data_IF_298941948236
#
_entry.id   IF_298941948236
#
_cell.length_a   1.000
_cell.length_b   1.000
_cell.length_c   1.000
_cell.angle_alpha   90.00
_cell.angle_beta   90.00
_cell.angle_gamma   90.00
#
_symmetry.space_group_name_H-M   'P 1'
#
loop_
_entity.id
_entity.type
_entity.pdbx_description
1 polymer ?
#
# COMPACT_ATOMS: atom_id res chain seq x y z
N UNK A 1 21.33 -54.12 -11.70
CA UNK A 1 21.65 -54.26 -9.92
C UNK A 1 22.89 -54.06 -10.00
N UNK A 2 23.55 -53.09 -9.25
CA UNK A 2 23.42 -52.71 -7.80
C UNK A 2 23.71 -51.15 -7.89
N UNK A 3 22.47 -50.80 -6.82
CA UNK A 3 23.42 -48.89 -6.40
C UNK A 3 23.38 -49.67 -4.46
N UNK A 4 24.81 -49.47 -4.86
CA UNK A 4 24.96 -49.79 -2.86
C UNK A 4 26.08 -48.36 -2.73
N UNK A 5 24.79 -47.50 -2.25
CA UNK A 5 25.22 -46.34 -1.56
C UNK A 5 25.77 -46.67 -0.05
N UNK A 6 26.63 -46.89 0.18
CA UNK A 6 27.63 -46.50 1.52
C UNK A 6 27.72 -45.09 2.12
N UNK A 7 26.54 -44.76 2.77
CA UNK A 7 26.46 -43.60 3.13
C UNK A 7 26.35 -43.78 4.37
N UNK A 8 27.58 -43.02 5.35
CA UNK A 8 27.98 -43.47 6.34
C UNK A 8 26.91 -42.85 7.21
N UNK A 9 25.72 -43.64 8.55
CA UNK A 9 24.56 -43.47 9.41
C UNK A 9 25.35 -42.26 10.29
N UNK A 10 26.56 -42.56 10.46
CA UNK A 10 27.52 -41.23 11.30
C UNK A 10 27.31 -40.03 11.22
N UNK A 11 27.10 -39.74 10.22
CA UNK A 11 27.76 -38.40 9.71
C UNK A 11 26.35 -37.58 9.78
N UNK A 12 25.28 -38.35 9.60
CA UNK A 12 23.99 -37.89 9.49
C UNK A 12 23.34 -37.35 11.40
N UNK A 13 23.52 -38.43 11.72
CA UNK A 13 23.86 -38.28 13.29
C UNK A 13 24.38 -37.09 13.79
N UNK A 14 25.53 -37.07 13.53
CA UNK A 14 26.23 -35.44 13.75
C UNK A 14 25.62 -34.41 13.16
N UNK A 15 24.99 -34.02 11.60
CA UNK A 15 24.47 -33.12 11.27
C UNK A 15 23.50 -32.37 11.89
N UNK A 16 22.55 -33.45 12.77
CA UNK A 16 21.29 -33.23 13.59
C UNK A 16 21.82 -32.57 14.60
N UNK A 17 22.49 -33.16 15.43
CA UNK A 17 23.17 -33.08 16.99
C UNK A 17 23.54 -31.14 16.49
N UNK A 18 24.77 -31.05 15.85
CA UNK A 18 25.23 -30.19 15.41
C UNK A 18 24.48 -28.93 15.12
N UNK A 19 23.10 -29.19 14.30
CA UNK A 19 21.81 -28.43 14.33
C UNK A 19 21.69 -27.95 15.77
N UNK A 20 20.94 -29.02 16.51
CA UNK A 20 20.18 -28.99 17.74
C UNK A 20 21.52 -27.86 18.59
N UNK A 21 22.50 -28.20 18.52
CA UNK A 21 23.45 -27.31 19.62
C UNK A 21 23.10 -25.88 18.79
N UNK A 22 22.89 -25.31 17.84
CA UNK A 22 23.13 -23.95 17.33
C UNK A 22 21.28 -23.61 17.55
N UNK A 23 20.79 -24.44 17.68
CA UNK A 23 19.40 -23.95 18.13
C UNK A 23 19.50 -23.81 19.56
N UNK A 24 19.90 -24.26 20.45
CA UNK A 24 19.91 -24.29 21.54
C UNK A 24 20.90 -22.88 22.24
N UNK A 25 21.93 -23.17 21.93
CA UNK A 25 22.69 -21.47 21.96
C UNK A 25 22.37 -20.31 21.81
N UNK A 26 21.44 -20.57 20.61
CA UNK A 26 20.25 -19.33 20.42
C UNK A 26 19.32 -18.68 21.17
N UNK A 27 18.91 -19.50 22.11
CA UNK A 27 18.19 -19.35 23.33
C UNK A 27 18.56 -18.62 23.98
N UNK A 28 19.95 -19.61 24.44
CA UNK A 28 20.46 -18.96 25.79
C UNK A 28 20.82 -17.35 25.83
N UNK A 29 21.23 -16.56 24.60
CA UNK A 29 21.73 -15.30 24.33
C UNK A 29 20.37 -14.65 24.16
N UNK A 30 19.48 -14.73 24.84
CA UNK A 30 17.88 -13.72 24.68
C UNK A 30 17.23 -13.85 26.12
N UNK A 31 17.89 -13.22 27.24
CA UNK A 31 17.35 -12.91 28.61
C UNK A 31 18.54 -12.27 29.26
N UNK A 32 18.15 -11.12 29.27
CA UNK A 32 18.57 -9.95 29.73
C UNK A 32 17.51 -8.58 30.08
N UNK A 33 16.68 -8.86 31.11
CA UNK A 33 16.00 -7.86 31.64
C UNK A 33 16.16 -6.64 32.20
N UNK A 34 15.83 -5.31 31.55
CA UNK A 34 15.73 -4.00 31.95
C UNK A 34 14.73 -3.36 31.99
N UNK A 35 14.31 -2.71 32.80
CA UNK A 35 13.35 -2.41 33.60
C UNK A 35 12.85 -0.73 32.59
N UNK A 36 11.10 -0.95 32.76
CA UNK A 36 10.59 0.29 31.97
C UNK A 36 9.18 0.25 32.17
N UNK A 37 8.63 0.07 33.42
CA UNK A 37 7.29 0.93 33.25
C UNK A 37 5.86 0.53 33.10
N UNK A 38 5.23 0.35 34.36
CA UNK A 38 3.78 0.08 34.42
C UNK A 38 2.50 -0.56 33.93
N UNK A 39 2.03 -1.55 34.10
CA UNK A 39 0.63 -1.72 34.51
C UNK A 39 -0.01 -2.24 35.70
N UNK A 40 -1.26 -1.65 36.06
CA UNK A 40 -1.72 -1.97 37.38
C UNK A 40 -2.98 -2.67 37.03
N UNK A 41 -3.68 -3.37 37.99
CA UNK A 41 -4.99 -4.22 37.74
C UNK A 41 -5.28 -5.43 36.18
N UNK A 42 -5.86 -6.21 36.62
CA UNK A 42 -6.16 -7.10 37.84
C UNK A 42 -6.61 -8.59 37.05
N UNK A 43 -6.83 -9.21 38.12
CA UNK A 43 -7.11 -10.60 37.67
C UNK A 43 -8.98 -10.63 37.30
N UNK A 44 -9.10 -11.69 36.28
CA UNK A 44 -10.54 -12.14 35.90
C UNK A 44 -11.38 -12.78 36.86
N UNK A 45 -12.31 -12.49 36.78
CA UNK A 45 -13.37 -13.46 37.48
C UNK A 45 -14.67 -14.32 36.72
N UNK A 46 -14.98 -15.50 36.70
CA UNK A 46 -16.52 -16.23 35.74
C UNK A 46 -17.42 -15.73 36.57
N UNK A 47 -18.36 -15.70 35.27
CA UNK A 47 -19.90 -16.02 35.40
C UNK A 47 -20.51 -17.22 34.64
N UNK A 48 -20.46 -18.07 35.55
CA UNK A 48 -21.37 -19.49 35.08
C UNK A 48 -22.57 -18.83 33.87
N UNK A 49 -23.15 -20.37 33.01
CA UNK A 49 -24.26 -20.41 32.73
C UNK A 49 -24.40 -22.12 32.87
N UNK A 50 -25.99 -22.53 33.15
CA UNK A 50 -25.98 -23.52 34.32
C UNK A 50 -26.40 -24.69 34.08
N UNK A 51 -26.41 -25.94 35.05
CA UNK A 51 -26.45 -27.31 34.64
C UNK A 51 -27.51 -27.82 34.85
N UNK A 52 -28.13 -28.56 34.95
CA UNK A 52 -29.47 -29.11 34.45
C UNK A 52 -29.52 -30.66 35.07
N UNK A 53 -29.08 -30.95 36.11
CA UNK A 53 -29.80 -32.35 36.53
C UNK A 53 -29.53 -33.56 35.80
N UNK A 54 -28.70 -34.68 36.23
CA UNK A 54 -28.90 -36.03 36.30
C UNK A 54 -29.68 -36.65 37.12
N UNK A 55 -30.64 -38.23 37.28
CA UNK A 55 -29.47 -39.25 36.46
C UNK A 55 -29.91 -40.45 36.09
N UNK A 56 -29.96 -41.79 36.29
CA UNK A 56 -29.04 -43.13 36.53
C UNK A 56 -28.60 -43.62 35.61
N UNK A 57 -27.30 -43.96 35.44
CA UNK A 57 -27.18 -45.03 35.35
C UNK A 57 -26.72 -46.28 34.88
N UNK A 58 -25.81 -47.50 34.53
CA UNK A 58 -26.04 -49.12 34.09
C UNK A 58 -25.78 -49.13 32.61
N UNK A 59 -24.13 -48.66 32.42
CA UNK A 59 -23.98 -50.38 32.07
C UNK A 59 -23.73 -50.89 30.69
N UNK A 60 -22.49 -51.51 30.29
CA UNK A 60 -22.20 -52.01 28.79
C UNK A 60 -22.15 -51.80 27.37
N UNK A 61 -21.09 -51.84 26.51
CA UNK A 61 -21.08 -52.57 25.21
C UNK A 61 -22.15 -52.86 24.34
N UNK A 62 -21.95 -52.22 22.96
CA UNK A 62 -21.23 -53.00 22.10
C UNK A 62 -22.01 -52.23 21.27
N UNK A 63 -20.35 -51.96 20.27
CA UNK A 63 -20.88 -50.84 18.74
C UNK A 63 -21.57 -51.74 17.73
N UNK A 64 -22.64 -51.60 16.97
CA UNK A 64 -23.19 -51.97 16.04
C UNK A 64 -23.14 -50.82 14.69
N UNK A 65 -22.25 -51.42 13.93
CA UNK A 65 -22.80 -50.38 12.45
C UNK A 65 -23.52 -50.05 12.10
N UNK A 66 -23.56 -48.55 11.95
CA UNK A 66 -24.31 -48.28 11.15
C UNK A 66 -23.65 -46.97 10.06
N UNK A 67 -23.13 -47.45 8.67
CA UNK A 67 -22.51 -47.01 7.89
C UNK A 67 -23.29 -45.31 8.00
N UNK A 68 -22.77 -44.26 8.50
CA UNK A 68 -23.39 -42.84 8.17
C UNK A 68 -22.20 -42.46 7.47
N UNK A 69 -22.68 -42.01 6.01
CA UNK A 69 -20.94 -41.21 5.02
C UNK A 69 -20.90 -40.03 5.52
N UNK A 70 -19.45 -40.90 5.57
CA UNK A 70 -18.46 -39.62 6.08
C UNK A 70 -17.82 -38.65 5.13
N UNK A 71 -18.38 -37.89 4.37
CA UNK A 71 -18.00 -37.04 4.14
C UNK A 71 -17.65 -35.81 5.29
N UNK A 72 -16.26 -35.56 5.03
CA UNK A 72 -15.51 -34.46 6.14
C UNK A 72 -16.73 -33.11 5.48
N UNK A 73 -17.41 -32.58 6.27
CA UNK A 73 -17.77 -31.56 6.72
C UNK A 73 -16.23 -31.01 7.25
N UNK A 74 -15.46 -30.57 6.59
CA UNK A 74 -14.22 -29.78 6.59
C UNK A 74 -14.82 -28.21 7.63
N UNK A 75 -14.97 -28.06 8.78
CA UNK A 75 -15.92 -26.94 8.96
C UNK A 75 -14.83 -26.27 9.34
N UNK A 76 -14.41 -25.77 8.47
CA UNK A 76 -12.91 -24.60 8.78
C UNK A 76 -13.38 -23.60 9.38
N UNK A 77 -13.06 -23.69 11.35
CA UNK A 77 -13.08 -22.90 12.10
C UNK A 77 -12.43 -22.25 11.91
N UNK A 78 -13.46 -20.99 11.85
CA UNK A 78 -13.03 -19.42 11.43
C UNK A 78 -12.01 -18.81 12.96
N UNK A 79 -10.68 -18.88 12.43
CA UNK A 79 -9.89 -17.96 13.08
C UNK A 79 -9.87 -16.63 13.00
N UNK A 80 -9.66 -15.64 14.37
CA UNK A 80 -9.65 -14.52 14.30
C UNK A 80 -8.91 -14.01 13.15
N UNK A 81 -7.97 -14.05 12.31
CA UNK A 81 -7.72 -13.02 11.25
C UNK A 81 -8.87 -14.06 9.88
N UNK A 82 -9.12 -14.97 9.67
CA UNK A 82 -10.11 -15.03 8.75
C UNK A 82 -11.12 -14.09 8.77
N UNK A 83 -11.55 -14.04 10.38
CA UNK A 83 -13.14 -13.26 10.57
C UNK A 83 -12.46 -11.95 9.98
N UNK A 84 -11.27 -11.33 10.80
CA UNK A 84 -10.67 -10.20 10.54
C UNK A 84 -10.53 -10.09 8.92
N UNK A 85 -10.10 -10.98 8.41
CA UNK A 85 -9.65 -10.59 6.40
C UNK A 85 -11.42 -10.76 5.88
N UNK A 86 -12.08 -11.78 6.42
CA UNK A 86 -13.79 -11.71 6.06
C UNK A 86 -14.48 -10.04 5.89
N UNK A 87 -14.16 -9.42 7.35
CA UNK A 87 -14.14 -8.23 7.61
C UNK A 87 -13.95 -7.25 7.14
N UNK A 88 -13.02 -7.20 6.64
CA UNK A 88 -12.02 -5.97 5.64
C UNK A 88 -12.49 -6.47 4.39
N UNK A 89 -12.64 -7.34 3.51
CA UNK A 89 -13.12 -7.92 2.60
C UNK A 89 -14.69 -7.07 2.37
N UNK A 90 -15.51 -7.23 3.41
CA UNK A 90 -16.94 -6.66 3.49
C UNK A 90 -16.80 -4.90 3.58
N UNK A 91 -15.90 -4.39 4.72
CA UNK A 91 -15.29 -3.20 4.41
C UNK A 91 -15.31 -2.66 2.96
N UNK A 92 -14.26 -3.20 2.29
CA UNK A 92 -14.19 -2.99 0.51
C UNK A 92 -14.93 -3.12 -0.13
N UNK A 93 -15.84 -4.14 0.02
CA UNK A 93 -17.00 -4.04 -1.05
C UNK A 93 -17.96 -2.59 -0.49
N UNK A 94 -18.24 -2.23 0.37
CA UNK A 94 -19.75 -1.50 0.78
C UNK A 94 -18.94 0.06 0.66
N UNK A 95 -17.53 0.22 0.75
CA UNK A 95 -16.61 1.08 0.07
C UNK A 95 -16.91 1.29 -1.56
N UNK A 96 -16.78 0.37 -2.18
CA UNK A 96 -16.95 0.09 -3.91
C UNK A 96 -17.95 0.20 -3.81
N UNK A 97 -19.30 0.00 -3.43
CA UNK A 97 -20.68 0.32 -3.48
C UNK A 97 -21.33 1.84 -3.17
N UNK A 98 -19.89 2.77 -2.36
CA UNK A 98 -20.26 4.58 -1.89
C UNK A 98 -19.51 5.03 -3.20
N UNK A 99 -18.35 4.52 -4.10
CA UNK A 99 -17.00 5.03 -4.50
C UNK A 99 -18.69 4.88 -6.20
N UNK A 100 -19.18 4.09 -5.94
CA UNK A 100 -20.12 3.73 -7.64
C UNK A 100 -21.31 4.67 -7.17
N UNK A 101 -21.01 6.06 -7.49
CA UNK A 101 -21.77 7.43 -8.03
C UNK A 101 -22.36 7.13 -9.33
N UNK A 102 -23.54 7.00 -9.92
CA UNK A 102 -24.32 6.93 -10.80
C UNK A 102 -23.85 8.12 -11.92
N UNK A 103 -22.47 7.56 -13.09
CA UNK A 103 -22.91 8.40 -14.31
C UNK A 103 -24.54 8.04 -14.71
N UNK A 104 -25.15 8.69 -14.56
CA UNK A 104 -26.52 8.94 -15.16
C UNK A 104 -26.42 8.95 -16.64
N UNK A 105 -26.29 8.40 -17.41
CA UNK A 105 -27.10 8.32 -18.96
C UNK A 105 -27.72 7.02 -19.16
N UNK A 106 -28.98 7.33 -19.34
CA UNK A 106 -30.28 6.50 -19.62
C UNK A 106 -30.27 5.20 -19.64
N UNK A 107 -29.81 4.50 -18.88
CA UNK A 107 -30.70 2.95 -18.23
C UNK A 107 -30.99 2.39 -17.04
N UNK A 108 -32.44 1.60 -17.26
CA UNK A 108 -33.23 1.10 -16.31
C UNK A 108 -32.56 0.46 -14.61
N UNK A 109 -30.70 0.08 -14.94
CA UNK A 109 -30.27 -1.20 -14.33
C UNK A 109 -29.38 -0.40 -12.83
N UNK A 110 -30.03 0.42 -12.99
CA UNK A 110 -28.84 1.06 -11.09
C UNK A 110 -28.86 0.46 -10.31
N UNK A 111 -30.50 -0.64 -9.85
CA UNK A 111 -30.57 -0.93 -8.16
C UNK A 111 -29.48 -2.28 -8.51
N UNK A 112 -28.89 -2.94 -9.90
CA UNK A 112 -28.34 -4.49 -9.44
C UNK A 112 -27.17 -4.43 -8.93
N UNK A 113 -26.21 -3.47 -8.71
CA UNK A 113 -25.08 -3.41 -7.64
C UNK A 113 -25.25 -3.00 -6.12
N UNK A 114 -26.78 -2.40 -5.92
CA UNK A 114 -26.73 -2.25 -4.94
C UNK A 114 -27.52 -3.41 -4.36
N UNK A 115 -28.34 -4.49 -5.20
CA UNK A 115 -28.67 -5.59 -4.36
C UNK A 115 -28.01 -7.00 -4.88
N UNK A 116 -26.65 -6.49 -5.46
CA UNK A 116 -25.45 -7.82 -5.17
C UNK A 116 -24.69 -7.06 -3.88
N UNK A 117 -24.50 -6.22 -3.44
CA UNK A 117 -23.85 -5.87 -2.34
C UNK A 117 -24.82 -6.34 -0.99
N UNK A 118 -25.89 -5.85 -1.02
CA UNK A 118 -27.09 -6.03 -0.09
C UNK A 118 -26.77 -8.10 -0.18
N UNK A 119 -27.05 -8.36 -0.88
CA UNK A 119 -27.29 -10.16 -1.15
C UNK A 119 -25.52 -10.93 -0.50
N UNK A 120 -24.38 -9.95 -0.79
CA UNK A 120 -23.24 -10.21 -0.27
C UNK A 120 -23.30 -10.06 0.98
N UNK A 121 -23.92 -9.35 1.29
CA UNK A 121 -23.81 -8.54 2.73
C UNK A 121 -24.70 -9.50 4.23
N UNK A 122 -25.81 -10.04 3.11
CA UNK A 122 -26.27 -11.22 4.16
C UNK A 122 -25.66 -12.69 3.59
N UNK A 123 -24.97 -13.00 3.45
CA UNK A 123 -23.47 -13.78 3.40
C UNK A 123 -22.91 -13.88 3.97
N UNK A 124 -21.76 -12.88 4.01
CA UNK A 124 -20.91 -12.30 5.34
C UNK A 124 -21.77 -12.47 6.69
N UNK A 125 -22.54 -11.93 7.05
CA UNK A 125 -23.77 -12.37 8.07
C UNK A 125 -23.99 -13.53 8.66
N UNK A 126 -23.92 -14.49 7.80
CA UNK A 126 -24.31 -15.62 7.67
C UNK A 126 -22.92 -16.60 7.93
N UNK A 127 -21.65 -16.46 7.40
CA UNK A 127 -20.74 -16.68 7.25
C UNK A 127 -20.05 -16.96 8.75
N UNK A 128 -20.63 -15.17 9.11
CA UNK A 128 -19.76 -15.17 10.34
C UNK A 128 -20.85 -15.79 11.41
N UNK A 129 -21.60 -16.07 11.37
CA UNK A 129 -23.05 -16.83 12.55
C UNK A 129 -22.63 -18.23 11.95
N UNK A 130 -21.76 -18.78 10.93
CA UNK A 130 -21.25 -20.21 10.71
C UNK A 130 -22.88 -20.88 10.17
N UNK A 131 -23.41 -20.43 9.41
CA UNK A 131 -24.85 -20.49 9.22
C UNK A 131 -24.28 -20.32 7.27
N UNK A 132 -23.82 -20.50 7.06
CA UNK A 132 -23.22 -20.35 5.23
C UNK A 132 -21.55 -20.16 5.07
N UNK A 133 -21.23 -21.26 3.84
CA UNK A 133 -20.36 -21.82 3.37
C UNK A 133 -18.61 -20.63 3.14
N UNK A 134 -17.55 -20.85 3.65
CA UNK A 134 -16.83 -19.40 3.06
C UNK A 134 -16.73 -19.50 1.49
N UNK A 135 -17.08 -20.90 0.71
CA UNK A 135 -17.23 -21.19 -1.16
C UNK A 135 -18.38 -19.97 -1.68
N UNK A 136 -19.56 -19.83 -0.80
CA UNK A 136 -20.49 -19.40 -0.83
C UNK A 136 -20.24 -17.33 -0.92
N UNK A 137 -19.55 -17.63 0.27
CA UNK A 137 -18.89 -15.50 0.45
C UNK A 137 -17.78 -15.56 -0.70
N UNK A 138 -17.07 -16.62 -1.35
CA UNK A 138 -15.99 -16.24 -2.31
C UNK A 138 -17.18 -15.60 -3.50
N UNK A 139 -18.67 -16.55 -3.57
CA UNK A 139 -18.88 -16.59 -5.01
C UNK A 139 -19.58 -15.65 -5.24
N UNK A 140 -20.59 -14.80 -3.99
CA UNK A 140 -20.91 -13.92 -3.71
C UNK A 140 -20.29 -12.07 -3.89
N UNK A 141 -19.19 -12.29 -3.49
CA UNK A 141 -18.17 -11.70 -3.42
C UNK A 141 -17.66 -11.27 -5.21
N UNK A 142 -17.56 -12.81 -6.12
CA UNK A 142 -16.82 -12.78 -7.10
C UNK A 142 -17.99 -12.26 -8.09
N UNK A 143 -19.08 -11.92 -7.47
CA UNK A 143 -20.52 -11.75 -8.14
C UNK A 143 -20.39 -9.81 -8.24
N UNK A 144 -20.28 -9.35 -7.00
CA UNK A 144 -19.92 -8.29 -6.63
C UNK A 144 -19.42 -7.70 -7.30
N UNK A 145 -17.81 -8.12 -7.31
CA UNK A 145 -16.48 -7.82 -8.39
C UNK A 145 -16.98 -7.68 -9.73
N UNK A 146 -17.47 -8.44 -10.08
CA UNK A 146 -17.83 -8.76 -12.06
C UNK A 146 -18.79 -7.25 -12.14
N UNK A 147 -19.98 -7.51 -11.04
CA UNK A 147 -20.37 -6.21 -11.67
C UNK A 147 -19.87 -5.06 -11.46
N UNK A 148 -18.81 -5.02 -10.48
CA UNK A 148 -18.12 -3.64 -10.25
C UNK A 148 -17.10 -3.80 -11.03
N UNK A 149 -16.72 -4.30 -12.32
CA UNK A 149 -15.92 -3.85 -13.36
C UNK A 149 -16.79 -3.36 -14.64
N UNK A 150 -18.21 -3.56 -14.51
CA UNK A 150 -18.61 -2.95 -15.51
C UNK A 150 -19.37 -1.09 -15.29
N UNK A 151 -18.60 -0.84 -13.93
CA UNK A 151 -19.20 0.65 -13.28
C UNK A 151 -17.40 1.68 -13.48
N UNK A 152 -17.66 2.75 -14.17
CA UNK A 152 -16.26 3.72 -13.88
C UNK A 152 -16.15 3.91 -12.77
N UNK A 153 -15.61 3.81 -11.50
CA UNK A 153 -15.48 4.38 -10.21
C UNK A 153 -14.06 5.83 -10.61
N UNK A 154 -14.48 6.93 -10.49
CA UNK A 154 -13.97 8.43 -10.09
C UNK A 154 -13.18 8.14 -8.85
N UNK A 155 -12.25 8.18 -9.29
CA UNK A 155 -10.98 7.51 -8.01
C UNK A 155 -10.50 9.13 -7.66
N UNK A 156 -10.51 9.78 -7.08
CA UNK A 156 -9.94 11.30 -6.40
C UNK A 156 -9.51 12.18 -7.76
N UNK A 157 -10.66 12.42 -8.61
CA UNK A 157 -10.80 13.24 -9.83
C UNK A 157 -9.86 12.71 -10.69
N UNK A 158 -9.01 11.77 -10.89
CA UNK A 158 -8.32 11.35 -11.97
C UNK A 158 -9.55 11.18 -12.71
N UNK A 159 -9.92 11.68 -14.02
CA UNK A 159 -10.79 11.50 -15.11
C UNK A 159 -9.84 10.86 -16.68
N UNK A 160 -9.19 9.66 -16.31
CA UNK A 160 -9.01 9.34 -17.38
C UNK A 160 -9.63 9.25 -18.43
N UNK A 161 -9.12 9.98 -19.95
CA UNK A 161 -9.77 9.93 -21.00
C UNK A 161 -9.32 8.61 -21.96
N UNK A 162 -10.12 7.88 -21.46
CA UNK A 162 -10.11 6.82 -22.34
C UNK A 162 -10.44 7.12 -23.84
N UNK A 163 -8.99 7.11 -24.29
CA UNK A 163 -9.44 6.92 -25.99
C UNK A 163 -7.64 6.39 -26.90
N UNK A 164 -7.60 5.27 -25.88
CA UNK A 164 -6.54 4.47 -26.29
C UNK A 164 -6.85 2.78 -26.19
N UNK A 165 -7.50 2.67 -27.42
CA UNK A 165 -7.62 0.92 -27.21
C UNK A 165 -6.62 0.49 -27.65
N UNK A 166 -6.49 -0.93 -26.97
CA UNK A 166 -5.57 -2.37 -26.86
C UNK A 166 -4.39 -1.94 -27.59
N UNK A 167 -3.45 -1.64 -26.80
CA UNK A 167 -2.02 -1.75 -27.44
C UNK A 167 -1.34 -2.68 -26.56
N UNK A 168 -1.37 -3.79 -27.08
CA UNK A 168 -0.93 -4.92 -25.56
C UNK A 168 0.84 -4.99 -26.09
N UNK A 169 1.38 -4.08 -25.56
CA UNK A 169 2.30 -4.05 -25.71
C UNK A 169 3.80 -3.02 -24.36
N UNK A 170 3.86 -3.81 -23.36
CA UNK A 170 4.17 -3.63 -22.23
C UNK A 170 6.10 -3.04 -22.43
N UNK A 171 5.64 -1.58 -22.54
CA UNK A 171 6.77 -1.11 -22.87
C UNK A 171 6.73 0.04 -21.57
N UNK A 172 8.10 -1.06 -20.04
CA UNK A 172 7.92 -0.24 -19.01
C UNK A 172 8.44 1.18 -19.55
N UNK A 173 7.62 2.47 -19.31
CA UNK A 173 8.12 3.82 -19.34
C UNK A 173 7.93 4.49 -17.95
N UNK A 174 8.19 4.20 -16.74
CA UNK A 174 8.23 5.17 -15.53
C UNK A 174 8.69 6.71 -16.14
N UNK A 175 7.62 7.37 -16.08
CA UNK A 175 7.96 9.13 -16.79
C UNK A 175 8.31 9.46 -15.44
N UNK A 176 9.60 9.49 -14.58
CA UNK A 176 10.11 10.10 -13.82
C UNK A 176 10.18 11.96 -14.26
N UNK A 177 9.24 12.49 -13.21
CA UNK A 177 9.42 14.17 -13.21
C UNK A 177 10.91 14.86 -13.04
N UNK A 178 12.01 14.45 -14.19
CA UNK A 178 13.10 15.01 -14.29
C UNK A 178 12.91 16.62 -13.69
N UNK A 179 13.29 16.90 -12.14
CA UNK A 179 13.37 17.92 -11.36
C UNK A 179 14.46 19.23 -12.23
N UNK A 180 14.58 19.53 -13.45
CA UNK A 180 15.38 20.71 -13.84
C UNK A 180 15.96 22.04 -13.13
N UNK A 181 17.07 22.09 -12.46
CA UNK A 181 17.31 22.99 -11.55
C UNK A 181 17.69 24.19 -12.93
N UNK A 182 17.22 24.71 -13.39
CA UNK A 182 17.20 26.25 -13.90
C UNK A 182 18.29 27.11 -13.12
N UNK A 183 19.14 27.14 -13.17
CA UNK A 183 20.44 27.92 -12.75
C UNK A 183 21.05 28.76 -13.91
N UNK A 184 20.30 29.48 -14.47
CA UNK A 184 20.05 30.84 -15.34
C UNK A 184 20.66 31.57 -14.44
N UNK A 185 22.05 31.98 -14.46
CA UNK A 185 22.87 33.60 -14.38
C UNK A 185 22.57 34.60 -15.84
N UNK A 186 22.02 35.81 -15.15
CA UNK A 186 22.28 37.02 -16.32
C UNK A 186 21.48 36.57 -17.90
N UNK A 187 20.57 37.61 -18.08
CA UNK A 187 20.56 39.20 -18.08
C UNK A 187 19.34 39.70 -18.17
N UNK A 188 19.27 41.28 -17.78
CA UNK A 188 18.32 41.95 -17.20
C UNK A 188 17.51 42.51 -18.56
N UNK A 189 15.83 42.41 -18.67
CA UNK A 189 15.16 43.34 -19.25
C UNK A 189 14.12 43.87 -18.36
N UNK A 190 13.92 45.09 -17.89
CA UNK A 190 13.01 45.92 -17.49
C UNK A 190 11.42 45.24 -17.54
N UNK A 191 11.02 45.40 -16.07
CA UNK A 191 9.63 46.28 -15.69
C UNK A 191 10.08 46.57 -14.33
N UNK A 192 10.18 48.23 -14.67
CA UNK A 192 10.33 49.24 -13.50
C UNK A 192 8.63 49.43 -13.11
N UNK A 193 7.84 48.73 -12.08
CA UNK A 193 6.75 49.37 -11.75
C UNK A 193 7.01 49.82 -10.14
N UNK A 194 6.68 50.94 -10.08
CA UNK A 194 6.88 51.71 -9.05
C UNK A 194 5.91 51.79 -7.76
N UNK A 195 5.99 51.43 -6.80
CA UNK A 195 4.44 51.34 -5.71
C UNK A 195 4.94 52.39 -4.37
N UNK A 196 5.65 53.26 -4.81
CA UNK A 196 6.19 54.32 -3.61
C UNK A 196 5.34 55.30 -3.92
N UNK A 197 4.22 54.90 -3.14
CA UNK A 197 2.87 56.36 -3.09
C UNK A 197 1.73 55.92 -2.13
N UNK A 198 1.83 55.00 -0.82
CA UNK A 198 0.99 55.55 -0.10
C UNK A 198 0.65 57.11 0.40
N UNK A 199 -0.71 57.48 -0.06
CA UNK A 199 -0.99 58.99 0.16
C UNK A 199 -1.65 58.89 1.84
N UNK A 200 -0.88 59.53 2.51
CA UNK A 200 -1.56 60.49 4.08
C UNK A 200 -2.73 60.61 3.68
N UNK A 201 -3.88 60.68 3.90
CA UNK A 201 -4.46 61.84 4.26
C UNK A 201 -4.90 62.40 5.83
N UNK A 202 -3.41 63.26 6.10
CA UNK A 202 -3.59 63.70 7.57
C UNK A 202 -3.26 65.37 7.27
N UNK A 203 -4.36 65.82 6.83
CA UNK A 203 -4.03 67.46 6.86
C UNK A 203 -4.30 67.93 7.77
N UNK A 204 -3.67 68.46 8.82
CA UNK A 204 -3.62 69.74 9.61
C UNK A 204 -4.20 70.30 9.20
N UNK A 205 -5.41 71.03 10.27
CA UNK A 205 -6.26 72.26 10.54
C UNK A 205 -5.17 73.10 10.53
N UNK A 206 -4.81 74.63 9.53
CA UNK A 206 -4.11 75.22 9.58
C UNK A 206 -5.41 76.74 10.29
N UNK A 207 -4.58 77.08 11.69
CA UNK A 207 -5.32 77.75 12.41
C UNK A 207 -6.22 79.06 11.66
N UNK A 208 -7.73 79.49 11.53
CA UNK A 208 -8.16 80.85 11.06
C UNK A 208 -7.47 81.74 11.06
N UNK A 209 -7.05 82.69 10.48
CA UNK A 209 -6.37 84.22 10.95
C UNK A 209 -7.51 85.40 10.71
N UNK A 210 -7.04 86.52 11.90
CA UNK A 210 -7.89 86.71 12.21
C UNK A 210 -7.94 87.92 11.04
N UNK A 211 -9.74 87.97 10.75
CA UNK A 211 -10.11 88.41 9.22
C UNK A 211 -11.55 88.85 9.25
N UNK A 212 -11.30 89.84 10.03
CA UNK A 212 -12.27 90.79 10.26
C UNK A 212 -12.98 91.35 9.08
N UNK A 213 -13.67 91.58 8.26
CA UNK A 213 -15.01 91.86 7.79
C UNK A 213 -16.12 91.88 7.93
N UNK A 214 -17.20 92.98 8.24
CA UNK A 214 -18.54 92.81 8.71
C UNK A 214 -19.30 93.17 7.18
N UNK A 215 -20.18 92.22 7.25
CA UNK A 215 -21.09 91.93 6.07
C UNK A 215 -22.58 91.54 6.55
N UNK A 216 -23.81 92.94 6.94
CA UNK A 216 -24.60 92.18 7.55
C UNK A 216 -25.61 91.81 6.94
N UNK A 217 -25.70 90.75 6.93
CA UNK A 217 -27.12 90.10 6.77
C UNK A 217 -27.96 89.39 8.13
N UNK A 218 -28.85 90.45 8.56
CA UNK A 218 -29.72 89.67 9.51
C UNK A 218 -29.98 88.37 10.27
N UNK A 219 -29.96 88.55 11.37
CA UNK A 219 -30.62 87.28 11.68
C UNK A 219 -31.51 86.36 11.87
N UNK A 220 -31.72 85.48 11.14
CA UNK A 220 -32.44 84.46 11.42
C UNK A 220 -31.46 83.32 11.65
N UNK A 221 -31.32 83.29 13.26
CA UNK A 221 -30.91 82.11 13.89
C UNK A 221 -31.85 81.23 14.32
N UNK A 222 -32.48 80.41 12.47
CA UNK A 222 -32.81 79.26 12.60
C UNK A 222 -31.94 78.21 12.69
N UNK A 223 -30.89 77.99 14.04
CA UNK A 223 -31.75 77.15 14.82
C UNK A 223 -32.50 76.00 13.95
N UNK A 224 -31.93 75.30 12.71
CA UNK A 224 -31.57 74.01 12.54
C UNK A 224 -31.23 72.96 13.92
N UNK A 225 -32.55 73.17 15.40
CA UNK A 225 -32.43 71.90 15.72
C UNK A 225 -33.23 70.95 14.88
N UNK A 226 -32.09 69.91 15.05
CA UNK A 226 -32.60 68.42 14.53
C UNK A 226 -33.67 68.02 15.19
N UNK A 227 -34.56 68.09 13.92
CA UNK A 227 -35.91 67.55 14.32
C UNK A 227 -36.05 66.30 15.29
N UNK A 228 -37.04 66.36 16.29
CA UNK A 228 -37.09 65.66 17.33
C UNK A 228 -37.12 63.69 16.37
N UNK A 229 -37.63 63.43 15.33
CA UNK A 229 -37.68 62.75 14.66
C UNK A 229 -36.23 62.24 14.21
N UNK A 230 -35.84 62.89 13.44
CA UNK A 230 -33.89 63.08 12.66
C UNK A 230 -33.28 62.41 14.13
N UNK A 231 -33.29 63.26 15.70
CA UNK A 231 -32.85 62.92 16.88
C UNK A 231 -32.90 61.12 17.27
N UNK A 232 -34.49 60.39 17.19
CA UNK A 232 -34.79 59.49 17.02
C UNK A 232 -34.31 58.66 16.14
N UNK A 233 -34.16 58.71 14.96
CA UNK A 233 -33.67 58.32 14.02
C UNK A 233 -32.39 57.99 14.32
N UNK A 234 -31.26 58.97 13.98
CA UNK A 234 -30.22 59.21 14.30
C UNK A 234 -30.16 57.84 15.98
N UNK A 235 -30.63 57.40 16.52
CA UNK A 235 -30.63 56.94 17.90
C UNK A 235 -30.90 55.37 17.28
N UNK A 236 -31.73 55.17 16.60
CA UNK A 236 -31.86 53.98 16.27
C UNK A 236 -30.83 53.60 15.13
N UNK A 237 -30.48 54.29 14.51
CA UNK A 237 -28.87 54.40 13.56
C UNK A 237 -27.57 53.74 14.23
N UNK A 238 -27.43 54.65 15.30
CA UNK A 238 -26.66 54.52 16.25
C UNK A 238 -26.95 53.04 17.02
N UNK A 239 -27.76 52.44 17.63
CA UNK A 239 -28.53 50.97 17.84
C UNK A 239 -27.57 50.46 16.73
N UNK A 240 -28.64 50.28 15.32
CA UNK A 240 -28.07 49.11 14.67
C UNK A 240 -27.00 49.52 13.99
N UNK A 241 -25.63 50.51 14.21
CA UNK A 241 -24.46 50.30 14.15
C UNK A 241 -23.92 48.95 15.02
N UNK A 242 -24.25 49.44 16.40
CA UNK A 242 -23.73 48.79 17.37
C UNK A 242 -23.99 47.61 17.75
N UNK A 243 -25.11 46.95 17.23
CA UNK A 243 -25.24 45.54 16.82
C UNK A 243 -24.75 44.73 15.45
N UNK A 244 -24.26 45.78 13.86
CA UNK A 244 -23.77 45.44 13.23
C UNK A 244 -22.10 45.49 13.03
N UNK A 245 -21.46 46.02 14.28
CA UNK A 245 -20.16 46.28 14.74
C UNK A 245 -20.15 44.68 15.93
N UNK A 246 -20.98 44.28 16.67
CA UNK A 246 -21.09 43.33 17.66
C UNK A 246 -20.72 42.32 16.75
N UNK A 247 -21.75 41.95 15.70
CA UNK A 247 -21.51 40.96 14.78
C UNK A 247 -20.51 40.81 13.73
N UNK A 248 -20.02 41.73 13.25
CA UNK A 248 -18.86 41.98 12.95
C UNK A 248 -17.67 41.65 13.67
N UNK A 249 -17.41 41.37 14.95
CA UNK A 249 -16.57 40.91 15.86
C UNK A 249 -16.55 39.73 16.17
N UNK A 250 -17.32 39.28 16.17
CA UNK A 250 -17.99 37.32 16.45
C UNK A 250 -17.77 36.75 15.19
N UNK A 251 -17.70 37.63 13.76
CA UNK A 251 -17.27 37.02 13.03
C UNK A 251 -15.80 36.98 12.91
N UNK A 252 -15.40 38.33 13.39
CA UNK A 252 -13.92 38.28 12.86
C UNK A 252 -13.15 37.20 13.71
N UNK A 253 -13.43 37.10 15.21
CA UNK A 253 -13.06 35.79 16.19
C UNK A 253 -13.07 34.48 15.74
N UNK A 254 -14.19 34.25 14.90
CA UNK A 254 -14.13 32.84 14.40
C UNK A 254 -13.91 32.99 12.97
N UNK A 255 -13.58 33.50 12.05
CA UNK A 255 -12.43 33.71 11.08
C UNK A 255 -11.02 33.41 11.12
N UNK A 256 -10.70 33.81 12.25
CA UNK A 256 -9.53 34.16 13.05
C UNK A 256 -9.21 32.51 13.61
N UNK A 257 -10.03 32.20 14.14
CA UNK A 257 -9.89 30.59 14.89
C UNK A 257 -9.98 29.73 13.67
N UNK A 258 -10.70 30.12 13.09
CA UNK A 258 -10.57 28.82 11.50
C UNK A 258 -9.23 29.51 11.03
N UNK A 259 -8.63 30.23 10.83
CA UNK A 259 -7.50 30.43 9.91
C UNK A 259 -6.32 29.80 10.88
N UNK A 260 -5.81 29.95 12.23
CA UNK A 260 -5.70 29.18 13.24
C UNK A 260 -5.53 27.61 12.70
N UNK A 261 -6.64 26.77 12.77
CA UNK A 261 -6.75 25.50 12.35
C UNK A 261 -6.51 25.16 11.06
N UNK A 262 -6.33 26.22 9.86
CA UNK A 262 -5.84 25.81 8.51
C UNK A 262 -4.40 26.13 8.71
N UNK A 263 -4.03 26.32 9.40
CA UNK A 263 -2.53 26.79 9.62
C UNK A 263 -1.84 25.56 10.13
N UNK A 264 -2.51 24.83 11.64
CA UNK A 264 -2.10 23.84 12.14
C UNK A 264 -2.37 22.37 11.10
N UNK A 265 -3.01 22.73 10.00
CA UNK A 265 -3.55 21.31 9.22
C UNK A 265 -2.76 21.43 8.28
N UNK A 266 -2.08 22.63 7.67
CA UNK A 266 -0.71 23.03 6.47
C UNK A 266 0.55 22.68 7.13
N UNK A 267 0.45 22.63 8.60
CA UNK A 267 2.03 22.32 9.38
C UNK A 267 1.99 20.47 9.48
N UNK A 268 0.58 20.20 9.62
CA UNK A 268 0.66 18.78 10.09
C UNK A 268 0.98 18.41 8.38
N UNK A 269 0.49 18.69 7.07
CA UNK A 269 0.16 18.18 5.65
C UNK A 269 1.50 18.31 5.14
N UNK A 270 2.54 19.02 5.63
CA UNK A 270 3.88 19.64 4.96
C UNK A 270 4.72 18.33 5.96
N UNK A 271 4.40 17.73 7.48
CA UNK A 271 5.09 17.06 7.66
C UNK A 271 4.93 15.71 6.97
N UNK A 272 3.75 15.06 6.48
CA UNK A 272 3.67 14.00 6.19
C UNK A 272 3.77 14.19 4.77
N UNK A 273 3.78 15.11 4.05
CA UNK A 273 4.92 15.36 2.63
C UNK A 273 6.34 15.15 2.62
N UNK A 274 6.80 15.61 3.67
CA UNK A 274 8.12 14.98 4.32
C UNK A 274 8.87 13.88 4.75
N UNK A 275 7.51 13.63 4.98
CA UNK A 275 7.69 11.74 5.50
C UNK A 275 7.66 11.03 4.50
N UNK A 276 6.56 11.54 3.53
CA UNK A 276 6.04 10.56 2.12
C UNK A 276 7.41 10.45 1.37
N UNK A 277 8.29 11.63 1.36
CA UNK A 277 9.21 12.02 0.23
C UNK A 277 10.96 11.20 0.95
N UNK A 278 10.89 11.23 1.86
CA UNK A 278 12.12 10.35 2.42
C UNK A 278 11.58 8.86 2.73
N UNK A 279 10.27 8.50 3.04
CA UNK A 279 10.13 7.10 2.51
C UNK A 279 10.39 6.71 1.56
N UNK A 280 9.86 7.61 0.29
CA UNK A 280 10.00 7.28 -1.57
C UNK A 280 11.67 7.29 -1.85
N UNK A 281 11.97 7.80 -1.23
CA UNK A 281 14.06 7.89 -1.42
C UNK A 281 14.30 6.90 -1.22
N UNK A 282 13.87 6.03 0.13
CA UNK A 282 14.40 4.87 0.62
C UNK A 282 14.00 3.70 -0.10
N UNK A 283 12.23 3.40 -1.15
CA UNK A 283 11.96 2.84 -1.61
C UNK A 283 13.27 2.54 -3.20
N UNK A 284 13.04 4.02 -3.28
CA UNK A 284 13.74 4.60 -4.72
C UNK A 284 15.23 3.38 -4.58
N UNK A 285 16.21 3.76 -3.44
CA UNK A 285 17.25 3.25 -2.80
C UNK A 285 16.95 1.95 -3.24
N UNK A 286 16.12 1.21 -1.78
CA UNK A 286 16.17 -0.24 -2.12
C UNK A 286 15.79 -0.97 -3.70
N UNK A 287 14.49 -0.40 -4.86
CA UNK A 287 15.00 -0.91 -6.00
C UNK A 287 16.14 -0.84 -6.70
N UNK A 288 16.58 -0.25 -6.15
CA UNK A 288 18.00 0.31 -7.01
C UNK A 288 19.13 -0.95 -6.83
N UNK A 289 19.13 -1.21 -5.53
CA UNK A 289 19.85 -2.35 -5.23
C UNK A 289 19.64 -3.64 -5.40
N UNK A 290 18.20 -4.06 -5.41
CA UNK A 290 17.61 -5.13 -6.57
C UNK A 290 17.99 -5.12 -7.87
N UNK A 291 17.48 -4.28 -8.57
CA UNK A 291 17.69 -4.11 -9.66
C UNK A 291 19.37 -4.48 -9.98
N UNK A 292 20.22 -4.05 -9.04
CA UNK A 292 21.74 -4.12 -9.63
C UNK A 292 21.84 -5.66 -9.03
N UNK A 293 21.40 -5.95 -7.80
CA UNK A 293 21.75 -7.05 -7.80
C UNK A 293 20.96 -8.42 -8.57
N UNK A 294 19.74 -8.62 -9.14
CA UNK A 294 19.29 -8.96 -10.30
C UNK A 294 20.38 -9.17 -11.30
N UNK A 295 20.73 -8.24 -11.69
CA UNK A 295 21.68 -7.63 -12.89
C UNK A 295 23.39 -8.25 -12.69
N UNK A 296 23.84 -8.41 -11.46
CA UNK A 296 24.91 -9.38 -11.34
C UNK A 296 24.59 -10.71 -11.23
N UNK A 297 23.65 -11.32 -10.99
CA UNK A 297 23.18 -12.45 -10.98
C UNK A 297 22.79 -13.21 -12.37
N UNK A 298 22.38 -12.58 -13.02
CA UNK A 298 21.85 -12.75 -15.05
C UNK A 298 23.48 -12.50 -15.27
N UNK A 299 24.21 -11.90 -15.43
CA UNK A 299 25.23 -11.97 -15.36
C UNK A 299 26.26 -12.95 -15.22
N UNK A 300 26.35 -13.31 -13.82
CA UNK A 300 26.79 -14.84 -13.84
C UNK A 300 26.38 -15.69 -14.05
N UNK A 301 24.92 -15.86 -14.30
CA UNK A 301 24.30 -17.01 -15.01
C UNK A 301 25.05 -17.03 -16.50
N UNK A 302 24.61 -16.45 -17.51
CA UNK A 302 25.81 -16.16 -18.49
C UNK A 302 26.91 -16.35 -18.46
N UNK A 303 28.21 -16.17 -17.47
CA UNK A 303 29.40 -16.76 -17.00
C UNK A 303 29.15 -18.23 -16.89
N UNK A 304 28.22 -18.73 -16.05
CA UNK A 304 28.20 -20.44 -16.21
C UNK A 304 27.24 -21.13 -17.54
N UNK A 305 26.66 -20.36 -17.67
CA UNK A 305 26.39 -21.14 -19.33
C UNK A 305 27.92 -21.17 -20.20
N UNK A 306 28.26 -20.09 -20.44
CA UNK A 306 29.30 -19.94 -21.39
C UNK A 306 30.33 -20.92 -21.06
N UNK A 307 30.69 -21.27 -20.18
CA UNK A 307 31.53 -22.00 -19.19
C UNK A 307 31.19 -24.02 -19.33
N UNK A 308 29.35 -23.80 -19.48
CA UNK A 308 29.21 -25.15 -19.20
C UNK A 308 29.15 -25.59 -21.36
N UNK A 309 29.22 -24.65 -21.77
CA UNK A 309 29.19 -24.72 -23.16
C UNK A 309 30.75 -25.04 -23.58
N UNK A 310 31.33 -24.33 -22.58
CA UNK A 310 33.07 -24.69 -23.41
C UNK A 310 33.60 -26.28 -22.69
N UNK A 311 32.98 -26.31 -21.52
CA UNK A 311 33.36 -27.65 -20.73
C UNK A 311 32.84 -28.65 -21.92
N UNK A 312 31.70 -28.40 -22.26
CA UNK A 312 30.62 -29.87 -23.10
C UNK A 312 32.01 -29.91 -24.39
N UNK A 313 32.08 -28.86 -25.32
CA UNK A 313 32.85 -28.94 -26.44
C UNK A 313 34.40 -29.70 -26.14
N UNK A 314 35.33 -29.44 -24.93
CA UNK A 314 35.94 -29.82 -24.31
C UNK A 314 35.92 -31.46 -23.89
N UNK A 315 34.53 -31.88 -23.61
CA UNK A 315 34.65 -33.23 -23.01
C UNK A 315 34.22 -33.92 -24.62
N UNK A 316 33.30 -33.65 -25.64
CA UNK A 316 33.17 -34.10 -26.86
C UNK A 316 34.54 -33.93 -27.69
N UNK A 317 35.65 -33.09 -28.08
CA UNK A 317 36.81 -33.35 -28.54
C UNK A 317 37.80 -34.45 -27.66
N UNK A 318 37.86 -34.39 -26.12
CA UNK A 318 38.64 -35.32 -25.42
C UNK A 318 38.10 -36.94 -25.95
N UNK A 319 36.55 -37.21 -26.15
CA UNK A 319 35.90 -38.43 -26.11
C UNK A 319 35.72 -38.72 -28.18
N UNK A 320 36.48 -37.64 -28.68
CA UNK A 320 36.51 -38.23 -30.09
C UNK A 320 37.98 -38.57 -30.49
N UNK A 321 38.96 -37.83 -28.93
CA UNK A 321 40.33 -37.82 -29.41
C UNK A 321 41.08 -39.60 -28.75
N UNK A 322 39.96 -39.98 -27.74
CA UNK A 322 39.99 -41.18 -26.83
C UNK A 322 39.23 -42.33 -27.84
N UNK A 323 38.48 -41.97 -28.64
CA UNK A 323 37.91 -43.00 -29.83
C UNK A 323 38.81 -43.10 -30.88
N UNK A 324 39.60 -42.06 -31.50
CA UNK A 324 40.67 -42.13 -32.37
C UNK A 324 42.20 -43.08 -32.10
N UNK A 325 42.57 -43.05 -30.75
CA UNK A 325 43.49 -43.58 -29.92
C UNK A 325 43.08 -45.18 -29.75
N UNK A 326 42.12 -45.21 -29.65
CA UNK A 326 41.33 -46.73 -29.43
C UNK A 326 41.28 -47.10 -30.25
N UNK A 327 41.13 -46.81 -32.06
CA UNK A 327 41.27 -47.42 -33.20
C UNK A 327 42.63 -47.15 -33.51
N UNK A 328 43.25 -46.70 -33.09
CA UNK A 328 44.99 -46.42 -33.72
C UNK A 328 45.52 -47.78 -32.98
N UNK A 329 45.48 -47.83 -31.77
CA UNK A 329 45.87 -49.17 -30.48
C UNK A 329 45.22 -50.24 -31.13
N UNK A 330 43.76 -50.62 -31.19
CA UNK A 330 43.60 -51.74 -32.30
C UNK A 330 44.38 -52.16 -33.72
N UNK A 331 44.69 -51.05 -34.73
CA UNK A 331 45.21 -51.22 -35.38
C UNK A 331 46.58 -51.95 -35.42
N UNK A 332 47.36 -50.97 -34.42
CA UNK A 332 48.89 -51.82 -33.98
C UNK A 332 48.80 -52.93 -33.15
N UNK A 333 47.55 -53.42 -32.83
CA UNK A 333 48.18 -54.69 -32.25
C UNK A 333 47.35 -55.83 -33.48
N UNK A 334 46.32 -55.45 -34.15
CA UNK A 334 46.25 -56.11 -35.18
C UNK A 334 47.74 -57.09 -36.21
N UNK A 335 48.21 -55.50 -36.51
CA UNK A 335 50.10 -55.38 -36.94
C UNK A 335 50.71 -56.28 -36.08
N UNK A 336 50.93 -56.22 -34.77
CA UNK A 336 51.52 -56.87 -33.71
C UNK A 336 51.70 -58.53 -34.12
N UNK A 337 49.99 -58.52 -34.29
CA UNK A 337 49.96 -59.99 -34.46
C UNK A 337 50.14 -60.43 -35.90
N UNK A 338 49.79 -60.04 -36.57
CA UNK A 338 50.32 -60.32 -37.96
C UNK A 338 51.61 -60.81 -38.29
N UNK A 339 53.12 -59.80 -37.42
CA UNK A 339 53.82 -59.75 -37.46
C UNK A 339 54.59 -61.32 -36.72
N UNK A 340 53.71 -61.53 -35.26
CA UNK A 340 54.15 -62.64 -34.60
C UNK A 340 54.24 -63.86 -35.23
N UNK A 341 52.43 -63.84 -36.52
CA UNK A 341 52.59 -64.81 -37.41
C UNK A 341 52.95 -65.18 -38.23
N UNK A 342 53.75 -63.93 -38.66
CA UNK A 342 54.91 -64.38 -39.58
C UNK A 342 55.95 -64.77 -39.21
N UNK A 343 56.75 -64.22 -38.29
CA UNK A 343 57.54 -64.87 -37.46
C UNK A 343 57.66 -66.58 -36.90
N UNK A 344 56.54 -67.06 -36.30
CA UNK A 344 56.76 -68.17 -36.22
C UNK A 344 56.03 -69.71 -37.39
N UNK A 345 55.90 -68.58 -38.84
CA UNK A 345 56.02 -69.31 -40.21
C UNK A 345 57.43 -69.23 -40.31
N UNK A 346 58.20 -68.73 -40.30
CA UNK A 346 59.77 -68.30 -40.67
C UNK A 346 60.47 -69.64 -39.65
N UNK A 347 59.97 -69.22 -38.06
CA UNK A 347 61.41 -70.36 -37.54
C UNK A 347 60.35 -71.94 -37.43
N UNK A 348 59.38 -72.31 -38.22
CA UNK A 348 59.27 -73.89 -38.79
C UNK A 348 59.86 -74.86 -39.60
N UNK A 349 60.40 -73.55 -40.48
CA UNK A 349 61.01 -73.85 -41.96
C UNK A 349 62.82 -74.08 -41.26
#
# INVERSE_FOLDING_TARGET
MVFESIANDADIGKIVEDIKHVLEDSHDTAIHPSEGFISQDGQPSDATCDRQKNPEDSGLNLEKETISSLQPKEYVQITSDLEAAISHIHDFVLLLGKEAIPFHDVSSNGNEMSQKIEEFSVTFSKVLCSNASLLQFVLDLSYVLAKASELRFSVLGYKGTEAETNSLDCIDKIALPENKLVQDNSSGERYQNGCSRVLNPCSDPEVPDDGNLVSGYRAIVASQKPSFEEFEELKLEKEKVATDLSICTENLELTKSQLVETEQLLAEVKSQLASAERSNSLAETQLKCMAESYKSLETRAQEFETELNRLQSTIETLENELHDEKRAHEAALAKSKELEEQLLRLDII
#
